data_IF_570963531235
#
_entry.id   IF_570963531235
#
_cell.length_a   1.000
_cell.length_b   1.000
_cell.length_c   1.000
_cell.angle_alpha   90.00
_cell.angle_beta   90.00
_cell.angle_gamma   90.00
#
_symmetry.space_group_name_H-M   'P 1'
#
loop_
_entity.id
_entity.type
_entity.pdbx_description
1 polymer ?
#
# COMPACT_ATOMS: atom_id res chain seq x y z
N UNK A 1 -31.16 -7.16 4.90
CA UNK A 1 -30.31 -5.81 4.42
C UNK A 1 -29.64 -6.60 3.29
N UNK A 2 -29.69 -5.83 1.99
CA UNK A 2 -29.27 -7.05 0.89
C UNK A 2 -27.29 -6.38 0.80
N UNK A 3 -26.39 -7.51 1.40
CA UNK A 3 -25.26 -7.36 2.06
C UNK A 3 -24.39 -7.39 0.57
N UNK A 4 -25.13 -7.66 -0.63
CA UNK A 4 -24.48 -8.68 -1.84
C UNK A 4 -24.45 -7.18 -3.19
N UNK A 5 -25.44 -6.53 -2.63
CA UNK A 5 -25.40 -4.73 -3.39
C UNK A 5 -24.31 -3.79 -2.57
N UNK A 6 -24.03 -3.87 -1.31
CA UNK A 6 -23.34 -2.99 -0.74
C UNK A 6 -22.38 -3.57 -1.12
N UNK A 7 -22.17 -5.02 -0.99
CA UNK A 7 -20.44 -4.91 -1.58
C UNK A 7 -20.18 -4.95 -3.19
N UNK A 8 -21.32 -4.97 -4.14
CA UNK A 8 -20.80 -4.80 -5.22
C UNK A 8 -20.80 -3.02 -5.61
N UNK A 9 -20.98 -2.33 -4.89
CA UNK A 9 -21.00 -0.74 -4.47
C UNK A 9 -19.81 -0.04 -3.93
N UNK A 10 -19.09 -1.51 -3.25
CA UNK A 10 -17.61 -0.76 -2.29
C UNK A 10 -16.97 -1.59 -3.07
N UNK A 11 -16.84 -2.45 -4.33
CA UNK A 11 -16.07 -3.13 -5.03
C UNK A 11 -15.98 -1.93 -5.96
N UNK A 12 -17.24 -0.90 -6.61
CA UNK A 12 -16.84 -0.03 -7.77
C UNK A 12 -16.38 1.30 -7.14
N UNK A 13 -16.66 1.51 -6.07
CA UNK A 13 -15.63 2.42 -5.14
C UNK A 13 -14.45 2.62 -5.03
N UNK A 14 -13.94 1.54 -4.65
CA UNK A 14 -12.57 1.07 -4.85
C UNK A 14 -11.94 1.02 -5.59
N UNK A 15 -12.62 0.34 -6.77
CA UNK A 15 -12.08 0.30 -8.09
C UNK A 15 -11.66 1.24 -8.93
N UNK A 16 -12.58 2.40 -8.64
CA UNK A 16 -12.67 3.54 -9.37
C UNK A 16 -11.59 4.51 -8.40
N UNK A 17 -11.65 3.95 -7.14
CA UNK A 17 -10.84 5.49 -6.52
C UNK A 17 -9.05 4.10 -6.48
N UNK A 18 -8.76 3.32 -6.78
CA UNK A 18 -7.68 3.12 -7.00
C UNK A 18 -7.23 3.01 -8.48
N UNK A 19 -8.57 3.07 -9.17
CA UNK A 19 -7.99 3.52 -10.62
C UNK A 19 -7.39 4.83 -10.78
N UNK A 20 -8.25 6.06 -10.37
CA UNK A 20 -7.97 7.13 -9.84
C UNK A 20 -6.76 7.18 -9.57
N UNK A 21 -5.99 6.43 -8.31
CA UNK A 21 -4.66 6.74 -7.63
C UNK A 21 -3.60 6.34 -8.61
N UNK A 22 -4.08 5.43 -9.36
CA UNK A 22 -2.73 4.95 -10.14
C UNK A 22 -2.68 5.51 -11.54
N UNK A 23 -4.12 5.93 -11.94
CA UNK A 23 -3.42 7.35 -12.67
C UNK A 23 -2.68 8.29 -12.76
N UNK A 24 -2.17 8.85 -11.47
CA UNK A 24 -1.76 9.60 -11.23
C UNK A 24 -0.50 9.81 -10.80
N UNK A 25 0.25 8.08 -10.76
CA UNK A 25 1.19 7.90 -10.28
C UNK A 25 2.65 7.70 -11.60
N UNK A 26 2.01 7.51 -12.88
CA UNK A 26 3.98 7.66 -13.51
C UNK A 26 3.32 9.55 -14.25
N UNK A 27 2.48 10.37 -14.34
CA UNK A 27 2.59 11.55 -14.94
C UNK A 27 2.34 12.54 -13.52
N UNK A 28 2.43 12.31 -12.42
CA UNK A 28 2.78 13.17 -11.33
C UNK A 28 3.99 13.46 -11.33
N UNK A 29 5.20 13.12 -11.13
CA UNK A 29 6.25 13.27 -11.66
C UNK A 29 6.50 14.70 -12.74
N UNK A 30 6.17 14.31 -13.59
CA UNK A 30 5.97 15.13 -14.83
C UNK A 30 5.48 16.27 -14.86
N UNK A 31 4.20 16.08 -14.25
CA UNK A 31 3.00 17.27 -14.05
C UNK A 31 4.18 18.50 -13.05
N UNK A 32 4.63 17.83 -11.87
CA UNK A 32 5.23 18.60 -10.83
C UNK A 32 6.84 19.46 -11.39
N UNK A 33 7.34 18.71 -12.58
CA UNK A 33 8.28 19.28 -13.12
C UNK A 33 8.41 20.37 -14.29
N UNK A 34 6.66 20.56 -14.87
CA UNK A 34 6.14 21.70 -15.48
C UNK A 34 6.61 23.23 -14.57
N UNK A 35 6.77 22.99 -13.86
CA UNK A 35 6.35 24.31 -12.86
C UNK A 35 7.61 24.44 -12.14
N UNK A 36 8.68 23.33 -13.09
CA UNK A 36 9.68 24.19 -12.48
C UNK A 36 10.84 23.52 -11.15
N UNK A 37 9.92 22.73 -10.36
CA UNK A 37 10.26 22.00 -9.38
C UNK A 37 11.24 21.49 -9.32
N UNK A 38 12.52 21.89 -8.44
CA UNK A 38 13.67 21.11 -8.10
C UNK A 38 13.82 19.52 -7.53
N UNK A 39 14.08 18.26 -7.81
CA UNK A 39 14.50 17.21 -7.49
C UNK A 39 14.33 17.41 -5.95
N UNK A 40 14.91 17.92 -5.43
CA UNK A 40 14.59 18.03 -3.62
C UNK A 40 12.74 18.14 -3.60
N UNK A 41 12.35 19.03 -3.56
CA UNK A 41 10.94 19.57 -3.66
C UNK A 41 9.78 18.16 -4.14
N UNK A 42 10.81 17.80 -5.08
CA UNK A 42 9.91 16.78 -5.60
C UNK A 42 9.42 15.77 -4.75
N UNK A 43 10.92 14.92 -4.02
CA UNK A 43 10.73 14.05 -3.05
C UNK A 43 9.95 14.07 -1.67
N UNK A 44 10.08 15.31 -1.20
CA UNK A 44 9.19 16.01 -0.03
C UNK A 44 7.89 15.88 -0.62
N UNK A 45 7.64 16.36 -1.97
CA UNK A 45 6.03 16.34 -2.04
C UNK A 45 5.70 14.75 -1.85
N UNK A 46 6.28 14.04 -2.31
CA UNK A 46 6.42 12.45 -2.30
C UNK A 46 6.08 12.34 -0.98
N UNK A 47 6.96 12.49 -0.07
CA UNK A 47 7.05 12.00 1.43
C UNK A 47 5.85 12.31 2.16
N UNK A 48 5.65 13.03 1.98
CA UNK A 48 4.12 14.11 2.40
C UNK A 48 3.06 13.00 1.86
N UNK A 49 2.87 12.52 1.31
CA UNK A 49 1.96 11.87 1.46
C UNK A 49 1.86 10.36 1.77
N UNK A 50 3.24 9.54 1.96
CA UNK A 50 3.51 8.91 2.98
C UNK A 50 2.75 8.92 4.37
N UNK A 51 3.33 10.53 4.65
CA UNK A 51 3.14 11.20 6.10
C UNK A 51 1.34 11.49 6.42
N UNK A 52 0.77 11.83 4.99
CA UNK A 52 -0.71 11.67 5.69
C UNK A 52 -1.35 10.12 5.40
N UNK A 53 -0.09 9.07 4.71
CA UNK A 53 -1.03 7.96 4.95
C UNK A 53 -0.70 7.31 6.69
N UNK A 54 0.23 7.85 7.11
CA UNK A 54 0.72 7.64 8.42
C UNK A 54 -0.62 8.33 9.58
N UNK A 55 -0.90 8.98 9.06
CA UNK A 55 -1.38 9.99 10.01
C UNK A 55 -3.02 9.86 10.06
N UNK A 56 -3.59 9.39 8.65
CA UNK A 56 -4.87 8.93 8.14
C UNK A 56 -5.26 7.80 9.08
N UNK A 57 -5.00 7.10 9.84
CA UNK A 57 -5.79 5.96 10.41
C UNK A 57 -6.55 5.93 11.13
N UNK A 58 -5.72 6.89 12.09
CA UNK A 58 -6.68 6.98 13.54
C UNK A 58 -8.20 7.90 13.50
N UNK A 59 -7.68 9.15 12.48
CA UNK A 59 -9.03 10.00 12.39
C UNK A 59 -10.11 9.33 11.75
N UNK A 60 -9.67 8.64 10.44
CA UNK A 60 -10.32 7.79 9.50
C UNK A 60 -11.60 6.96 10.60
N UNK A 61 -11.08 6.03 11.49
CA UNK A 61 -11.86 4.91 12.39
C UNK A 61 -12.41 5.91 13.40
N UNK A 62 -12.20 6.65 13.70
CA UNK A 62 -13.09 7.73 14.45
C UNK A 62 -13.70 8.45 13.65
N UNK A 63 -13.90 9.21 12.62
CA UNK A 63 -14.42 9.87 11.82
C UNK A 63 -15.95 8.29 11.03
N UNK A 64 -15.36 7.59 10.93
CA UNK A 64 -16.29 6.24 10.73
C UNK A 64 -16.98 6.04 12.43
N UNK A 65 -16.62 5.68 13.27
CA UNK A 65 -17.60 5.60 15.00
C UNK A 65 -18.33 6.82 15.03
N UNK A 66 -18.50 7.87 14.79
CA UNK A 66 -18.73 9.06 14.84
C UNK A 66 -20.04 9.31 13.74
N UNK A 67 -19.88 9.14 12.60
CA UNK A 67 -20.63 9.56 11.36
C UNK A 67 -21.07 7.81 10.64
N UNK A 68 -20.93 7.21 10.99
CA UNK A 68 -21.23 5.88 10.49
C UNK A 68 -20.55 5.72 9.00
N UNK A 69 -20.47 4.25 8.45
CA UNK A 69 -19.74 3.99 7.05
C UNK A 69 -20.03 4.62 5.99
N UNK A 70 -21.44 4.94 5.98
CA UNK A 70 -21.88 5.38 4.05
C UNK A 70 -21.70 6.80 4.53
N UNK A 71 -21.55 7.77 5.43
CA UNK A 71 -20.83 8.94 5.79
C UNK A 71 -19.55 9.28 5.96
N UNK A 72 -18.92 8.59 6.43
CA UNK A 72 -17.63 8.37 6.38
C UNK A 72 -16.97 8.39 5.16
N UNK A 73 -17.69 7.39 4.33
CA UNK A 73 -16.91 7.17 3.10
C UNK A 73 -17.02 8.26 2.14
N UNK A 74 -18.21 8.92 1.99
CA UNK A 74 -18.35 9.64 1.23
C UNK A 74 -17.28 11.20 1.42
N UNK A 75 -17.19 11.32 3.07
CA UNK A 75 -16.12 12.31 3.67
C UNK A 75 -14.79 12.14 2.52
N UNK A 76 -14.16 10.40 3.13
CA UNK A 76 -12.78 10.81 2.21
C UNK A 76 -12.58 10.97 0.96
N UNK A 77 -14.10 10.54 0.17
CA UNK A 77 -14.04 10.47 -1.49
C UNK A 77 -13.99 11.89 -1.47
N UNK A 78 -15.16 12.88 -1.25
CA UNK A 78 -15.29 13.94 -1.63
C UNK A 78 -13.34 14.81 -1.26
N UNK A 79 -13.02 14.46 0.03
CA UNK A 79 -11.61 15.12 0.20
C UNK A 79 -10.46 14.38 -0.88
N UNK A 80 -10.49 13.17 -1.27
CA UNK A 80 -9.45 13.00 -2.77
C UNK A 80 -10.30 13.91 -3.40
N UNK A 81 -11.78 13.95 -3.73
CA UNK A 81 -12.00 14.68 -5.04
C UNK A 81 -11.20 16.08 -5.25
N UNK A 82 -11.40 16.71 -3.53
CA UNK A 82 -10.70 17.98 -3.65
C UNK A 82 -9.26 18.53 -3.88
N UNK A 83 -8.54 16.68 -3.55
CA UNK A 83 -7.45 17.26 -3.18
C UNK A 83 -6.75 16.82 -5.56
N UNK A 84 -7.71 15.82 -5.97
CA UNK A 84 -7.49 16.11 -7.41
C UNK A 84 -7.36 17.05 -8.16
N UNK A 85 -8.86 18.05 -7.65
CA UNK A 85 -9.14 19.14 -8.33
C UNK A 85 -8.38 20.39 -8.40
N UNK A 86 -7.64 20.20 -6.89
CA UNK A 86 -6.49 21.38 -6.40
C UNK A 86 -5.18 20.97 -7.26
N UNK A 87 -4.68 19.40 -7.33
CA UNK A 87 -3.63 19.42 -8.10
C UNK A 87 -4.05 19.75 -9.52
N UNK A 88 -5.03 19.79 -10.06
CA UNK A 88 -5.06 20.30 -11.72
C UNK A 88 -4.80 21.82 -11.63
N UNK A 89 -4.84 22.87 -10.62
CA UNK A 89 -5.55 23.80 -10.48
C UNK A 89 -4.11 24.62 -10.00
N UNK A 90 -3.21 23.71 -9.63
CA UNK A 90 -2.17 23.86 -8.44
C UNK A 90 -0.86 24.33 -9.33
N UNK A 91 0.00 25.24 -8.51
CA UNK A 91 1.05 25.84 -9.32
C UNK A 91 2.22 25.97 -8.36
N UNK A 92 1.98 25.86 -7.25
CA UNK A 92 3.24 25.92 -5.90
C UNK A 92 3.30 24.81 -5.71
N UNK A 93 4.58 24.71 -5.12
CA UNK A 93 5.29 23.95 -4.44
C UNK A 93 4.54 23.49 -2.97
N UNK A 94 4.24 24.40 -2.29
CA UNK A 94 3.33 24.45 -1.04
C UNK A 94 2.09 23.83 -1.14
N UNK A 95 1.28 24.25 -2.12
CA UNK A 95 -0.02 23.35 -2.23
C UNK A 95 0.23 22.08 -2.58
N UNK A 96 0.70 22.04 -3.83
CA UNK A 96 1.12 20.48 -4.53
C UNK A 96 1.51 19.49 -2.59
N UNK A 97 2.55 20.03 -2.03
CA UNK A 97 2.69 19.59 -0.56
C UNK A 97 1.76 19.33 0.48
N UNK A 98 0.71 20.16 0.24
CA UNK A 98 -0.42 20.38 1.44
C UNK A 98 -1.62 19.47 0.65
N UNK A 99 -1.73 19.11 -0.41
CA UNK A 99 -2.43 18.27 -1.11
C UNK A 99 -2.08 17.24 -0.88
N UNK A 100 -0.93 16.65 -1.41
CA UNK A 100 -0.63 15.64 -1.17
C UNK A 100 -0.55 14.63 0.38
N UNK A 101 -0.46 15.38 1.46
CA UNK A 101 -0.67 15.25 2.62
C UNK A 101 -1.76 14.83 2.88
N UNK A 102 -2.44 15.33 2.55
CA UNK A 102 -4.43 16.14 2.48
C UNK A 102 -4.73 14.56 1.84
N UNK A 103 -3.89 13.67 0.63
CA UNK A 103 -4.79 12.62 -0.07
C UNK A 103 -4.08 11.64 0.47
N UNK A 104 -2.73 11.67 1.16
CA UNK A 104 -2.50 10.54 2.13
C UNK A 104 -3.35 10.15 3.20
N UNK A 105 -4.00 10.81 3.95
CA UNK A 105 -4.77 11.00 4.73
C UNK A 105 -6.22 10.31 4.08
N UNK A 106 -6.29 11.16 3.30
CA UNK A 106 -7.77 10.34 2.47
C UNK A 106 -7.83 9.06 1.91
N UNK A 107 -6.56 8.78 1.35
CA UNK A 107 -6.31 7.39 0.90
C UNK A 107 -6.35 6.13 1.83
N UNK A 108 -5.62 6.13 3.28
CA UNK A 108 -5.80 5.11 4.33
C UNK A 108 -6.95 5.39 4.76
N UNK A 109 -7.38 7.25 5.29
CA UNK A 109 -8.87 7.02 5.77
C UNK A 109 -10.07 6.11 4.49
N UNK A 110 -10.31 6.13 3.20
CA UNK A 110 -11.05 5.16 2.51
C UNK A 110 -10.91 3.76 2.82
N UNK A 111 -9.51 3.28 2.70
CA UNK A 111 -9.23 1.83 3.08
C UNK A 111 -9.43 1.15 4.51
N UNK A 112 -9.52 2.52 5.51
CA UNK A 112 -9.59 1.83 7.01
C UNK A 112 -12.01 1.90 7.00
N UNK A 113 -12.51 2.73 6.20
CA UNK A 113 -13.45 2.64 6.06
C UNK A 113 -14.43 1.55 5.49
N UNK A 114 -13.65 1.28 4.36
CA UNK A 114 -13.98 0.21 3.13
C UNK A 114 -14.26 -0.97 4.53
N UNK A 115 -12.84 -1.66 4.29
CA UNK A 115 -12.76 -2.66 5.51
C UNK A 115 -13.19 -2.37 7.15
N UNK A 116 -13.48 -1.78 7.74
CA UNK A 116 -14.77 -1.25 8.66
C UNK A 116 -15.90 -1.91 8.36
N UNK A 117 -16.64 -1.40 7.19
CA UNK A 117 -17.97 -1.79 6.42
C UNK A 117 -18.28 -3.29 6.27
N UNK A 118 -17.16 -3.78 5.67
CA UNK A 118 -17.06 -5.23 5.81
C UNK A 118 -16.76 -6.05 6.85
N UNK A 119 -16.30 -5.73 7.89
CA UNK A 119 -15.78 -6.23 9.14
C UNK A 119 -17.27 -5.81 10.19
N UNK A 120 -17.95 -5.16 9.85
CA UNK A 120 -19.17 -4.41 10.82
C UNK A 120 -20.78 -5.96 9.64
N UNK A 121 -20.34 -5.29 8.57
CA UNK A 121 -21.76 -5.86 7.45
C UNK A 121 -21.68 -7.05 7.48
N UNK A 122 -20.37 -7.84 7.21
CA UNK A 122 -19.74 -9.35 7.44
C UNK A 122 -19.95 -10.60 7.90
N UNK A 123 -20.98 -11.41 7.33
CA UNK A 123 -20.84 -12.66 8.91
C UNK A 123 -19.31 -12.76 8.70
N UNK A 124 -19.02 -13.46 10.00
CA UNK A 124 -17.51 -14.05 10.35
C UNK A 124 -16.94 -15.40 9.35
N UNK A 125 -17.74 -15.64 9.13
CA UNK A 125 -17.26 -16.96 7.59
C UNK A 125 -17.11 -16.24 6.43
N UNK A 126 -17.76 -14.97 5.92
CA UNK A 126 -17.36 -14.45 4.36
C UNK A 126 -16.66 -13.30 4.57
N UNK A 127 -15.92 -12.80 5.96
CA UNK A 127 -15.36 -11.45 5.60
C UNK A 127 -13.99 -11.82 4.97
N UNK A 128 -13.25 -12.76 4.55
CA UNK A 128 -12.09 -13.48 4.13
C UNK A 128 -12.53 -13.22 2.34
N UNK A 129 -13.60 -13.91 2.13
CA UNK A 129 -14.25 -13.90 0.84
C UNK A 129 -14.03 -11.81 0.02
N UNK A 130 -14.63 -10.91 0.71
CA UNK A 130 -15.09 -10.46 1.24
C UNK A 130 -13.79 -9.30 0.67
N UNK A 131 -13.32 -9.48 1.77
CA UNK A 131 -11.93 -8.98 1.15
C UNK A 131 -10.94 -8.99 0.02
N UNK A 132 -11.44 -10.63 -0.34
CA UNK A 132 -10.70 -10.40 -1.33
C UNK A 132 -11.33 -10.15 -2.85
N UNK A 133 -12.80 -9.93 -2.63
CA UNK A 133 -13.36 -8.92 -3.62
C UNK A 133 -12.68 -7.47 -4.11
N UNK A 134 -12.91 -6.89 -3.00
CA UNK A 134 -12.51 -5.55 -2.56
C UNK A 134 -11.26 -5.79 -3.22
N UNK A 135 -10.02 -6.25 -2.60
CA UNK A 135 -8.37 -6.67 -3.47
C UNK A 135 -8.66 -6.63 -4.60
N UNK A 136 -9.22 -7.82 -5.42
CA UNK A 136 -9.53 -7.82 -6.37
C UNK A 136 -9.88 -6.73 -7.37
N UNK A 137 -10.71 -5.45 -6.86
CA UNK A 137 -11.37 -4.83 -7.43
C UNK A 137 -10.12 -3.51 -7.77
N UNK A 138 -9.69 -3.57 -6.28
CA UNK A 138 -8.61 -2.48 -6.07
C UNK A 138 -7.47 -3.02 -6.82
N UNK A 139 -6.72 -3.90 -7.37
CA UNK A 139 -5.95 -4.12 -8.72
C UNK A 139 -6.39 -4.33 -9.87
N UNK A 140 -7.53 -4.42 -10.26
CA UNK A 140 -7.85 -3.86 -11.18
C UNK A 140 -8.14 -2.44 -11.61
N UNK A 141 -8.51 -1.92 -10.72
CA UNK A 141 -8.10 0.04 -11.19
C UNK A 141 -6.71 0.11 -11.21
N UNK A 142 -5.98 -0.56 -10.45
CA UNK A 142 -4.34 -0.46 -10.39
C UNK A 142 -3.90 -0.96 -11.66
N UNK A 143 -4.29 -1.68 -12.62
CA UNK A 143 -4.07 -1.92 -14.03
C UNK A 143 -4.23 -0.78 -14.92
N UNK A 144 -5.79 -0.15 -15.11
CA UNK A 144 -6.55 0.27 -15.81
C UNK A 144 -6.59 1.68 -16.21
N UNK A 145 -5.83 2.01 -14.79
CA UNK A 145 -5.30 3.58 -14.02
C UNK A 145 -4.05 4.37 -15.18
N UNK A 146 -3.30 4.00 -15.12
CA UNK A 146 -1.72 3.91 -15.89
C UNK A 146 -1.87 4.32 -17.07
N UNK A 147 -2.80 3.06 -17.90
CA UNK A 147 -3.18 2.98 -19.15
C UNK A 147 -4.00 4.25 -20.03
N UNK A 148 -5.09 4.12 -19.10
CA UNK A 148 -5.91 5.73 -19.22
C UNK A 148 -5.24 6.71 -19.05
N UNK A 149 -4.59 6.88 -18.17
CA UNK A 149 -3.73 8.54 -17.82
C UNK A 149 -2.77 8.80 -19.20
N UNK A 150 -1.65 7.56 -19.59
CA UNK A 150 -0.76 7.70 -20.53
C UNK A 150 -1.67 7.86 -21.81
N UNK A 151 -2.59 7.63 -22.20
CA UNK A 151 -3.65 7.75 -22.69
C UNK A 151 -3.95 9.13 -23.65
N UNK A 152 -4.55 9.47 -22.22
CA UNK A 152 -5.08 11.06 -21.60
C UNK A 152 -3.72 12.26 -22.08
N UNK A 153 -2.76 11.99 -21.48
CA UNK A 153 -1.58 12.55 -21.56
C UNK A 153 -0.61 13.06 -23.09
N UNK A 154 -1.01 12.02 -23.81
CA UNK A 154 -0.43 12.42 -25.45
C UNK A 154 -1.47 13.27 -26.25
N UNK A 155 -2.40 13.21 -25.89
CA UNK A 155 -3.53 14.18 -26.83
C UNK A 155 -4.05 15.20 -25.54
N UNK A 156 -3.81 15.73 -24.32
CA UNK A 156 -4.18 16.41 -24.02
C UNK A 156 -3.21 17.21 -22.97
N UNK A 157 -3.18 18.23 -22.35
CA UNK A 157 -2.43 18.88 -21.39
C UNK A 157 -2.64 17.72 -19.83
N UNK A 158 -1.27 17.62 -19.14
CA UNK A 158 -1.01 16.77 -17.73
C UNK A 158 -2.32 17.21 -17.10
N UNK A 159 -3.09 18.06 -16.70
CA UNK A 159 -4.06 18.32 -16.41
C UNK A 159 -4.70 17.35 -16.32
N UNK A 160 -5.27 17.35 -17.19
CA UNK A 160 -6.51 16.86 -17.73
C UNK A 160 -7.14 15.17 -17.14
N UNK A 161 -5.67 14.68 -16.91
CA UNK A 161 -6.11 13.36 -15.65
C UNK A 161 -6.32 13.07 -14.78
N UNK A 162 -5.83 14.42 -13.94
CA UNK A 162 -6.41 15.03 -12.70
C UNK A 162 -7.76 14.91 -12.42
N UNK A 163 -8.42 15.94 -13.18
CA UNK A 163 -9.95 15.96 -13.72
C UNK A 163 -10.96 14.87 -13.86
N UNK A 164 -9.94 14.08 -14.61
CA UNK A 164 -11.12 12.54 -14.37
C UNK A 164 -10.66 12.14 -13.14
N UNK A 165 -9.72 11.71 -12.56
CA UNK A 165 -9.81 11.16 -11.66
C UNK A 165 -10.44 12.21 -10.27
N UNK A 166 -10.83 13.26 -10.46
CA UNK A 166 -11.96 13.73 -10.55
C UNK A 166 -12.75 13.53 -9.83
N UNK A 167 -13.74 13.40 -11.12
CA UNK A 167 -14.92 12.57 -11.64
C UNK A 167 -14.98 11.16 -11.28
N UNK A 168 -13.86 10.31 -11.44
CA UNK A 168 -13.83 9.19 -10.40
C UNK A 168 -14.46 8.83 -9.28
N UNK A 169 -13.87 10.31 -8.60
CA UNK A 169 -13.95 10.23 -6.97
C UNK A 169 -15.38 10.49 -7.14
N UNK A 170 -16.08 11.40 -7.75
CA UNK A 170 -17.20 11.97 -7.89
C UNK A 170 -18.51 10.92 -7.99
N UNK A 171 -18.41 10.18 -9.02
CA UNK A 171 -18.79 8.78 -9.00
C UNK A 171 -18.83 7.92 -8.49
N UNK A 172 -17.81 7.25 -7.71
CA UNK A 172 -17.73 6.46 -6.59
C UNK A 172 -18.59 7.44 -5.66
N UNK A 173 -18.60 8.23 -5.43
CA UNK A 173 -19.42 9.22 -4.43
C UNK A 173 -20.77 9.27 -4.53
N UNK A 174 -21.08 9.02 -5.80
CA UNK A 174 -22.17 8.65 -6.48
C UNK A 174 -23.10 7.63 -5.91
N UNK A 175 -21.85 6.38 -6.02
CA UNK A 175 -22.46 5.35 -6.02
C UNK A 175 -22.33 5.09 -4.79
N UNK A 176 -21.53 5.29 -3.56
CA UNK A 176 -21.82 5.55 -1.84
C UNK A 176 -23.30 6.03 -1.58
N UNK A 177 -23.85 6.93 -2.15
CA UNK A 177 -24.74 7.39 -1.96
C UNK A 177 -26.04 6.37 -1.77
N UNK A 178 -26.46 6.30 -2.73
CA UNK A 178 -27.07 4.45 -3.33
C UNK A 178 -26.67 3.40 -2.09
N UNK A 179 -25.83 3.49 -1.41
CA UNK A 179 -25.60 2.52 0.01
C UNK A 179 -26.28 2.52 1.02
N UNK A 180 -27.31 1.73 1.35
CA UNK A 180 -28.13 1.55 2.73
C UNK A 180 -27.02 1.37 4.00
N UNK A 181 -27.30 2.89 4.39
CA UNK A 181 -26.23 3.23 5.93
C UNK A 181 -26.98 2.57 6.66
N UNK A 182 -26.20 1.90 8.03
CA UNK A 182 -27.14 1.26 9.15
C UNK A 182 -26.81 2.54 9.96
N UNK A 183 -28.14 2.43 10.68
CA UNK A 183 -28.24 3.93 11.57
C UNK A 183 -27.22 3.55 13.01
N UNK A 184 -26.65 4.10 13.28
CA UNK A 184 -25.44 4.55 14.02
C UNK A 184 -26.00 4.68 15.46
N UNK A 185 -27.20 4.82 15.04
CA UNK A 185 -28.01 4.13 16.64
C UNK A 185 -28.47 2.74 17.48
N UNK A 186 -27.55 1.67 16.29
CA UNK A 186 -28.15 0.12 16.76
C UNK A 186 -26.41 -0.21 17.29
N UNK A 187 -25.71 0.63 16.73
CA UNK A 187 -24.15 0.84 17.38
C UNK A 187 -24.11 0.70 18.93
N UNK A 188 -24.66 1.99 19.07
CA UNK A 188 -24.58 1.96 20.75
C UNK A 188 -25.34 1.36 21.82
N UNK A 189 -26.49 0.88 21.15
CA UNK A 189 -27.70 -0.07 21.61
C UNK A 189 -26.93 -1.25 21.78
N UNK A 190 -26.02 -2.04 20.80
CA UNK A 190 -25.39 -3.75 20.87
C UNK A 190 -24.19 -3.43 22.07
N UNK A 191 -23.22 -1.97 21.98
CA UNK A 191 -22.37 -1.69 22.87
C UNK A 191 -22.86 -2.34 24.51
N UNK A 192 -24.20 -1.50 25.04
CA UNK A 192 -25.32 -1.35 25.93
C UNK A 192 -25.43 -2.68 26.13
N UNK A 193 -25.99 -3.23 25.43
CA UNK A 193 -26.37 -5.09 26.04
C UNK A 193 -25.34 -5.55 25.77
N UNK A 194 -24.20 -5.64 25.12
CA UNK A 194 -23.31 -6.60 25.28
C UNK A 194 -22.34 -6.28 26.29
N UNK A 195 -22.41 -5.08 27.37
CA UNK A 195 -22.06 -4.61 28.78
C UNK A 195 -22.96 -5.42 29.59
N UNK A 196 -24.28 -5.29 29.87
CA UNK A 196 -25.59 -5.69 30.56
C UNK A 196 -25.46 -7.27 30.19
N UNK A 197 -25.26 -7.94 29.59
CA UNK A 197 -25.27 -9.37 29.25
C UNK A 197 -23.96 -10.03 29.90
N UNK A 198 -22.50 -9.33 30.11
CA UNK A 198 -21.57 -9.94 30.79
C UNK A 198 -22.16 -10.41 32.09
N UNK A 199 -22.93 -11.08 32.64
CA UNK A 199 -22.44 -12.02 34.15
C UNK A 199 -21.17 -12.39 34.19
N UNK A 200 -20.54 -12.48 35.25
CA UNK A 200 -18.76 -12.58 35.26
C UNK A 200 -18.79 -13.75 35.55
N UNK A 201 -18.76 -15.07 34.73
CA UNK A 201 -18.94 -16.44 35.17
C UNK A 201 -18.37 -17.16 33.82
N UNK A 202 -17.95 -16.53 32.81
CA UNK A 202 -16.91 -17.35 31.79
C UNK A 202 -16.26 -16.32 31.10
N UNK A 203 -14.80 -16.90 30.88
CA UNK A 203 -13.93 -16.40 29.58
C UNK A 203 -13.38 -16.75 28.37
N UNK A 204 -14.78 -15.82 27.66
CA UNK A 204 -14.83 -16.11 26.24
C UNK A 204 -14.06 -15.18 25.63
N UNK A 205 -13.23 -14.24 25.22
CA UNK A 205 -12.60 -13.86 24.75
C UNK A 205 -12.26 -14.14 22.76
N UNK A 206 -13.42 -13.48 21.82
CA UNK A 206 -13.30 -13.33 20.59
C UNK A 206 -13.48 -12.33 20.28
N UNK A 207 -13.29 -11.62 19.80
CA UNK A 207 -13.29 -10.39 18.94
C UNK A 207 -12.20 -9.97 18.58
N UNK A 208 -11.53 -10.30 17.00
CA UNK A 208 -10.47 -10.00 16.56
C UNK A 208 -10.53 -8.59 16.16
N UNK A 209 -8.68 -7.58 16.93
CA UNK A 209 -9.05 -6.10 16.45
C UNK A 209 -8.60 -6.02 15.05
N UNK A 210 -9.54 -5.19 14.47
CA UNK A 210 -8.62 -4.41 13.01
C UNK A 210 -7.25 -3.98 12.73
N UNK A 211 -6.88 -4.44 11.97
CA UNK A 211 -5.67 -4.21 11.70
C UNK A 211 -5.45 -2.99 11.19
N UNK A 212 -5.58 -2.19 11.79
CA UNK A 212 -4.93 -0.29 11.66
C UNK A 212 -3.49 -0.15 12.03
N UNK A 213 -3.26 -0.01 10.80
CA UNK A 213 -1.56 0.37 10.83
C UNK A 213 -1.35 1.71 11.81
N UNK A 214 -1.98 2.12 11.82
CA UNK A 214 -1.58 3.87 12.81
C UNK A 214 -2.04 3.90 14.25
N UNK A 215 -2.27 2.46 14.80
CA UNK A 215 -2.51 2.65 16.52
C UNK A 215 -1.32 2.12 16.97
N UNK A 216 -0.39 2.10 16.51
CA UNK A 216 1.13 1.21 17.22
C UNK A 216 1.98 2.65 17.85
N UNK A 217 1.77 3.34 17.65
CA UNK A 217 2.78 4.70 18.01
C UNK A 217 2.71 5.26 19.47
N UNK A 218 1.41 4.84 20.23
CA UNK A 218 1.11 5.34 21.27
C UNK A 218 0.58 4.30 22.54
N UNK A 219 1.42 3.61 22.51
CA UNK A 219 1.45 2.73 24.44
C UNK A 219 3.09 2.38 24.69
N UNK A 220 3.56 3.30 25.35
CA UNK A 220 4.87 2.75 26.46
C UNK A 220 4.74 1.66 27.12
N UNK A 221 3.92 1.31 27.53
CA UNK A 221 3.71 0.71 28.35
C UNK A 221 3.63 -1.19 28.09
N UNK A 222 4.30 -1.15 27.27
CA UNK A 222 4.81 -3.45 27.09
C UNK A 222 5.86 -3.73 28.22
N UNK A 223 4.49 -4.16 29.07
CA UNK A 223 4.97 -5.23 30.54
C UNK A 223 5.94 -6.55 29.80
N UNK A 224 6.96 -6.33 30.55
CA UNK A 224 8.01 -7.37 29.68
C UNK A 224 7.94 -8.50 30.58
N UNK A 225 7.26 -8.69 31.23
CA UNK A 225 7.09 -9.68 32.11
C UNK A 225 6.54 -10.60 32.02
N UNK A 226 5.57 -10.70 30.86
CA UNK A 226 4.88 -12.23 30.39
C UNK A 226 5.35 -12.51 29.19
N UNK A 227 6.69 -12.50 28.34
CA UNK A 227 6.69 -13.13 27.40
C UNK A 227 7.26 -14.55 28.02
N UNK A 228 6.32 -16.07 27.86
CA UNK A 228 7.54 -17.11 27.97
C UNK A 228 8.94 -17.44 27.68
N UNK A 229 9.70 -17.90 28.60
CA UNK A 229 10.75 -18.25 28.47
C UNK A 229 10.79 -19.43 28.01
N UNK A 230 11.05 -19.83 26.68
CA UNK A 230 11.42 -21.38 26.09
C UNK A 230 13.40 -20.65 25.65
N UNK A 231 13.48 -21.75 26.44
CA UNK A 231 15.11 -22.23 26.07
C UNK A 231 14.80 -22.70 24.47
N UNK A 232 14.52 -22.01 23.43
CA UNK A 232 14.70 -22.24 22.03
C UNK A 232 15.70 -21.80 21.67
N UNK A 233 17.08 -21.71 20.96
CA UNK A 233 17.77 -21.39 20.71
C UNK A 233 18.02 -19.85 19.12
N UNK A 234 16.42 -20.70 18.98
CA UNK A 234 16.10 -19.58 17.71
C UNK A 234 15.80 -18.22 18.33
N UNK A 235 15.87 -17.30 17.02
CA UNK A 235 15.89 -15.97 17.00
C UNK A 235 14.63 -15.33 18.04
N UNK A 236 15.44 -14.82 18.98
CA UNK A 236 14.33 -14.30 19.79
C UNK A 236 13.24 -13.29 18.95
N UNK A 237 12.39 -13.47 19.93
CA UNK A 237 11.01 -12.86 19.15
C UNK A 237 11.28 -11.07 18.76
N UNK A 238 12.10 -10.23 19.75
CA UNK A 238 12.52 -9.11 19.26
C UNK A 238 13.30 -9.40 17.96
N UNK A 239 14.43 -9.99 17.72
CA UNK A 239 15.23 -10.48 16.52
C UNK A 239 14.27 -10.76 15.67
N UNK A 240 13.62 -11.69 15.55
CA UNK A 240 12.75 -11.91 14.66
C UNK A 240 11.36 -10.97 13.84
N UNK A 241 11.69 -10.09 15.22
CA UNK A 241 10.10 -8.39 14.55
C UNK A 241 11.61 -7.39 13.99
N UNK A 242 12.19 -7.25 14.33
CA UNK A 242 13.01 -6.57 13.56
C UNK A 242 13.95 -6.85 12.80
N UNK A 243 13.91 -7.96 12.33
CA UNK A 243 14.42 -8.72 10.95
C UNK A 243 13.39 -8.83 10.18
N UNK A 244 12.25 -9.13 10.68
CA UNK A 244 10.98 -8.76 9.76
C UNK A 244 10.66 -7.11 9.13
N UNK A 245 10.70 -6.37 10.22
CA UNK A 245 10.64 -5.37 10.24
C UNK A 245 11.75 -4.23 9.15
N UNK A 246 12.71 -4.88 9.08
CA UNK A 246 13.50 -3.95 8.55
C UNK A 246 13.96 -4.85 6.47
N UNK A 247 13.44 -5.87 6.90
CA UNK A 247 13.13 -6.47 5.02
C UNK A 247 11.99 -5.62 4.86
N UNK A 248 10.63 -5.36 5.16
CA UNK A 248 9.54 -4.66 4.73
C UNK A 248 10.04 -3.18 4.58
N UNK A 249 10.64 -2.73 5.65
CA UNK A 249 11.08 -1.02 5.29
C UNK A 249 11.87 -1.12 4.21
N UNK A 250 12.73 -2.01 4.27
CA UNK A 250 13.99 -1.80 2.44
C UNK A 250 12.97 -1.70 1.54
N UNK A 251 12.34 -2.91 1.49
CA UNK A 251 11.36 -3.02 0.11
C UNK A 251 10.32 -1.80 0.13
N UNK A 252 9.49 -1.48 1.12
CA UNK A 252 9.05 -0.25 0.90
C UNK A 252 9.45 0.91 0.33
N UNK A 253 10.71 1.10 1.18
CA UNK A 253 11.83 2.11 0.42
C UNK A 253 12.29 1.95 -1.05
N UNK A 254 12.56 0.92 -1.14
CA UNK A 254 12.76 0.62 -2.76
C UNK A 254 11.50 0.96 -3.71
N UNK A 255 10.54 0.24 -3.37
CA UNK A 255 9.23 0.44 -3.89
C UNK A 255 8.50 2.33 -4.15
N UNK A 256 8.91 2.83 -3.22
CA UNK A 256 8.36 4.28 -3.02
C UNK A 256 9.82 5.36 -3.90
N UNK A 257 11.06 4.62 -3.70
CA UNK A 257 11.79 5.18 -4.78
C UNK A 257 11.41 5.14 -6.54
N UNK A 258 11.11 3.77 -6.47
CA UNK A 258 10.63 3.28 -8.29
C UNK A 258 9.14 4.14 -8.41
N UNK A 259 8.10 4.23 -7.68
CA UNK A 259 7.13 5.25 -7.80
C UNK A 259 7.28 6.43 -8.16
N UNK A 260 8.31 6.96 -7.61
CA UNK A 260 8.53 8.54 -7.44
C UNK A 260 9.30 8.42 -8.59
N UNK A 261 9.87 8.20 -8.88
CA UNK A 261 11.52 8.16 -10.17
C UNK A 261 11.30 7.92 -11.38
N UNK A 262 10.59 6.68 -11.50
CA UNK A 262 10.43 5.80 -12.83
C UNK A 262 9.92 6.66 -13.89
N UNK A 263 8.77 7.33 -13.71
CA UNK A 263 8.32 8.29 -14.44
C UNK A 263 9.60 9.83 -15.30
N UNK A 264 10.18 9.89 -14.63
CA UNK A 264 11.48 10.97 -14.89
C UNK A 264 12.49 10.30 -15.44
N UNK A 265 12.83 8.99 -15.16
CA UNK A 265 13.67 7.97 -15.34
C UNK A 265 13.33 7.81 -17.22
N UNK A 266 12.41 7.32 -17.01
CA UNK A 266 11.68 6.72 -18.21
C UNK A 266 11.99 8.25 -19.37
N UNK A 267 10.95 9.18 -19.21
CA UNK A 267 10.99 10.22 -19.70
C UNK A 267 12.31 11.35 -20.39
N UNK A 268 13.62 11.20 -19.08
CA UNK A 268 14.65 12.19 -19.48
C UNK A 268 15.73 11.07 -20.17
N UNK A 269 15.91 9.97 -19.56
CA UNK A 269 16.64 8.99 -19.59
C UNK A 269 16.38 8.11 -20.84
N UNK A 270 15.20 7.76 -21.22
CA UNK A 270 14.81 6.65 -22.08
C UNK A 270 13.72 7.46 -23.43
N UNK A 271 14.05 8.73 -23.25
CA UNK A 271 13.60 9.49 -24.33
C UNK A 271 11.79 8.83 -24.27
N UNK A 272 10.93 8.45 -23.20
CA UNK A 272 9.70 7.79 -23.34
C UNK A 272 8.87 8.59 -23.39
N UNK A 273 7.85 8.60 -24.26
CA UNK A 273 6.44 9.19 -23.99
C UNK A 273 5.63 8.76 -22.75
N UNK A 274 4.73 9.55 -22.04
CA UNK A 274 3.87 9.27 -21.11
C UNK A 274 3.04 7.83 -21.49
N UNK A 275 2.75 7.71 -22.26
CA UNK A 275 1.94 6.44 -22.39
C UNK A 275 2.74 4.95 -22.38
N UNK A 276 4.17 5.12 -23.02
CA UNK A 276 5.18 4.37 -22.92
C UNK A 276 5.19 3.63 -21.41
N UNK A 277 5.60 4.90 -20.88
CA UNK A 277 5.98 4.95 -19.37
C UNK A 277 4.87 4.68 -18.33
N UNK A 278 3.78 5.21 -18.88
CA UNK A 278 2.24 4.12 -18.41
C UNK A 278 2.06 2.94 -18.19
N UNK A 279 2.23 2.18 -19.61
CA UNK A 279 2.32 1.12 -19.84
C UNK A 279 2.83 0.01 -19.21
N UNK A 280 4.21 0.70 -18.74
CA UNK A 280 5.15 -0.03 -17.94
C UNK A 280 4.39 -0.45 -16.90
N UNK A 281 4.16 0.40 -15.76
CA UNK A 281 3.12 0.64 -14.43
C UNK A 281 2.41 -0.83 -15.00
N UNK A 282 1.16 -0.83 -16.26
CA UNK A 282 0.29 -1.35 -16.10
C UNK A 282 0.87 -2.91 -16.42
N UNK A 283 2.31 -2.92 -17.15
CA UNK A 283 2.69 -4.49 -17.43
C UNK A 283 2.97 -4.82 -15.98
N UNK A 284 3.92 -4.37 -15.22
CA UNK A 284 3.93 -4.58 -13.79
C UNK A 284 2.79 -5.00 -12.98
N UNK A 285 1.77 -3.79 -12.76
CA UNK A 285 0.56 -4.25 -12.14
C UNK A 285 -0.49 -5.80 -12.42
N UNK A 286 -0.28 -5.41 -13.92
CA UNK A 286 -0.61 -6.87 -14.59
C UNK A 286 -0.01 -8.33 -13.94
N UNK A 287 0.99 -8.16 -13.78
CA UNK A 287 1.67 -9.41 -14.25
C UNK A 287 1.53 -10.03 -12.37
N UNK A 288 1.51 -8.91 -11.69
CA UNK A 288 1.67 -9.18 -10.29
C UNK A 288 0.30 -9.47 -9.67
N UNK A 289 -0.90 -9.02 -10.19
CA UNK A 289 -2.04 -9.05 -10.53
C UNK A 289 -2.50 -10.81 -10.86
N UNK A 290 -1.88 -11.10 -11.71
CA UNK A 290 -2.18 -13.01 -12.25
C UNK A 290 -1.11 -13.60 -11.58
N UNK A 291 0.01 -13.09 -10.98
CA UNK A 291 1.19 -14.30 -10.53
C UNK A 291 0.32 -14.22 -8.78
N UNK A 292 -0.25 -13.63 -8.18
CA UNK A 292 -0.16 -13.57 -6.82
C UNK A 292 -1.41 -15.19 -6.32
N UNK A 293 -2.19 -15.28 -7.05
CA UNK A 293 -2.94 -16.78 -7.21
C UNK A 293 -1.62 -18.08 -6.86
N UNK A 294 -0.50 -17.85 -7.96
CA UNK A 294 0.48 -19.01 -8.28
C UNK A 294 1.35 -18.87 -7.20
N UNK A 295 2.02 -17.16 -6.68
CA UNK A 295 2.81 -17.00 -6.03
C UNK A 295 2.45 -17.59 -4.66
N UNK A 296 1.23 -17.61 -4.07
CA UNK A 296 0.53 -17.92 -2.87
C UNK A 296 0.92 -19.57 -2.98
N UNK A 297 -0.14 -20.06 -3.49
CA UNK A 297 0.25 -21.69 -4.52
C UNK A 297 1.62 -22.22 -3.61
N UNK A 298 2.44 -21.44 -4.90
CA UNK A 298 3.87 -22.26 -4.56
C UNK A 298 4.50 -21.85 -3.23
N UNK A 299 4.15 -20.49 -2.38
CA UNK A 299 4.53 -20.30 -1.00
C UNK A 299 4.65 -21.15 0.13
N UNK A 300 3.03 -21.83 -0.25
CA UNK A 300 2.48 -23.06 0.11
C UNK A 300 3.11 -24.42 0.23
N UNK A 301 3.70 -24.41 -0.98
CA UNK A 301 4.07 -26.17 -1.58
C UNK A 301 5.83 -26.08 -1.41
N UNK A 302 6.73 -24.73 -1.55
CA UNK A 302 8.01 -25.07 -1.15
C UNK A 302 8.30 -24.99 0.43
N UNK A 303 7.93 -24.79 1.92
CA UNK A 303 7.88 -25.24 2.83
C UNK A 303 9.23 -24.05 3.08
N UNK A 304 9.48 -23.37 2.07
CA UNK A 304 10.76 -22.25 2.42
C UNK A 304 10.50 -20.78 1.90
N UNK A 305 9.30 -20.73 2.65
CA UNK A 305 8.68 -19.21 2.11
C UNK A 305 9.65 -18.30 1.97
N UNK A 306 10.37 -18.16 3.23
CA UNK A 306 11.89 -17.26 2.83
C UNK A 306 12.73 -17.41 1.86
N UNK A 307 12.64 -18.29 1.02
CA UNK A 307 13.46 -18.37 -0.46
C UNK A 307 12.94 -18.22 -1.49
N UNK A 308 11.67 -17.56 -1.21
CA UNK A 308 10.59 -17.44 -2.30
C UNK A 308 10.58 -15.33 -2.10
N UNK A 309 10.27 -15.21 -0.95
CA UNK A 309 10.67 -13.92 -0.47
C UNK A 309 11.89 -13.27 -1.42
N UNK A 310 13.31 -14.05 -1.26
CA UNK A 310 14.81 -13.85 -1.91
C UNK A 310 14.52 -14.01 -3.46
N UNK A 311 13.57 -14.97 -3.59
CA UNK A 311 13.17 -15.09 -5.47
C UNK A 311 12.68 -14.15 -5.41
N UNK A 312 11.91 -13.66 -5.30
CA UNK A 312 10.72 -12.53 -5.66
C UNK A 312 11.34 -11.21 -5.14
N UNK A 313 12.57 -11.04 -4.63
CA UNK A 313 13.26 -9.65 -4.69
C UNK A 313 14.63 -9.76 -5.83
N UNK A 314 14.86 -10.78 -5.66
CA UNK A 314 15.83 -10.99 -6.79
C UNK A 314 15.25 -10.73 -8.11
N UNK A 315 13.64 -10.97 -8.45
CA UNK A 315 13.34 -10.55 -9.49
C UNK A 315 12.87 -9.32 -9.68
N UNK A 316 12.82 -8.78 -8.92
CA UNK A 316 12.64 -7.25 -8.73
C UNK A 316 14.04 -6.16 -8.86
N UNK A 317 15.02 -7.05 -8.29
CA UNK A 317 15.92 -6.02 -8.65
C UNK A 317 16.76 -6.87 -10.21
N UNK A 318 16.68 -7.40 -11.10
CA UNK A 318 16.24 -8.02 -12.08
C UNK A 318 15.44 -6.86 -13.28
N UNK A 319 14.49 -6.47 -13.00
CA UNK A 319 13.87 -5.34 -13.53
C UNK A 319 14.56 -3.97 -13.47
N UNK A 320 15.28 -3.81 -12.19
CA UNK A 320 15.82 -2.71 -11.79
C UNK A 320 17.30 -2.26 -12.72
N UNK A 321 18.02 -3.78 -12.99
CA UNK A 321 19.09 -4.01 -13.52
C UNK A 321 18.85 -3.48 -15.45
N UNK A 322 17.46 -4.24 -16.04
CA UNK A 322 16.96 -4.22 -16.72
C UNK A 322 16.96 -2.59 -17.77
N UNK A 323 15.98 -2.05 -16.87
CA UNK A 323 15.67 -0.53 -17.21
C UNK A 323 17.07 0.44 -17.05
N UNK A 324 17.88 -0.13 -16.24
CA UNK A 324 19.21 0.74 -15.88
C UNK A 324 19.84 0.22 -17.58
N UNK A 325 19.91 -0.65 -17.88
CA UNK A 325 20.77 -1.72 -18.82
C UNK A 325 20.24 -1.38 -20.42
N UNK A 326 18.99 -0.57 -20.50
CA UNK A 326 18.58 -0.71 -22.39
C UNK A 326 17.41 0.20 -21.83
N UNK A 327 17.14 1.18 -23.20
CA UNK A 327 16.29 2.47 -23.48
C UNK A 327 14.92 1.59 -24.19
N UNK A 328 15.19 0.55 -24.69
CA UNK A 328 14.04 -0.25 -25.56
C UNK A 328 12.97 -0.73 -24.58
N UNK A 329 11.50 -0.27 -25.29
CA UNK A 329 10.44 -0.17 -24.42
C UNK A 329 10.76 -1.84 -24.35
N UNK A 330 10.28 -3.00 -24.95
CA UNK A 330 10.01 -3.78 -25.14
C UNK A 330 10.76 -4.81 -24.12
N UNK A 331 12.36 -4.81 -23.94
CA UNK A 331 12.89 -5.41 -22.63
C UNK A 331 12.70 -4.59 -21.47
N UNK A 332 12.43 -3.47 -21.30
CA UNK A 332 11.79 -2.61 -20.10
C UNK A 332 10.87 -3.24 -19.94
N UNK A 333 9.40 -3.72 -20.72
CA UNK A 333 8.00 -3.94 -20.20
C UNK A 333 8.32 -5.88 -20.19
N UNK A 334 9.17 -6.22 -20.58
CA UNK A 334 9.65 -7.90 -19.90
C UNK A 334 10.31 -7.54 -18.56
N UNK A 335 11.12 -6.59 -18.15
CA UNK A 335 11.95 -6.68 -16.46
C UNK A 335 10.78 -6.06 -15.74
N UNK A 336 9.36 -5.53 -16.31
CA UNK A 336 8.50 -4.88 -15.42
C UNK A 336 7.28 -6.04 -15.34
N UNK A 337 7.19 -6.99 -16.26
CA UNK A 337 6.74 -8.37 -15.88
C UNK A 337 7.31 -9.12 -14.92
N UNK A 338 8.77 -9.34 -15.05
CA UNK A 338 9.72 -10.35 -14.20
C UNK A 338 9.33 -9.74 -12.35
N UNK A 339 9.64 -8.02 -12.32
CA UNK A 339 9.09 -7.44 -11.29
C UNK A 339 8.38 -7.82 -10.95
N UNK A 340 6.92 -7.41 -11.49
CA UNK A 340 5.58 -7.81 -11.06
C UNK A 340 5.66 -8.91 -10.37
N UNK A 341 6.18 -10.42 -11.17
CA UNK A 341 6.02 -11.65 -10.77
C UNK A 341 6.41 -11.57 -9.44
N UNK A 342 7.72 -10.92 -8.89
CA UNK A 342 8.62 -10.85 -8.21
C UNK A 342 8.40 -10.08 -7.02
N UNK A 343 7.16 -9.33 -7.47
CA UNK A 343 6.40 -8.64 -6.26
C UNK A 343 5.37 -9.51 -5.43
N UNK A 344 4.59 -10.10 -6.08
CA UNK A 344 3.34 -10.74 -6.25
C UNK A 344 4.47 -12.48 -5.24
N UNK A 345 5.51 -12.81 -5.31
CA UNK A 345 6.12 -14.01 -4.82
C UNK A 345 6.78 -13.10 -2.87
N UNK A 346 6.91 -12.19 -3.77
CA UNK A 346 7.90 -11.42 -2.39
C UNK A 346 6.62 -11.28 -1.11
N UNK A 347 5.58 -10.05 -1.59
CA UNK A 347 4.78 -10.12 -0.78
C UNK A 347 3.53 -11.34 0.09
N UNK A 348 3.00 -12.60 -1.04
CA UNK A 348 1.95 -13.34 -0.65
C UNK A 348 3.37 -14.26 0.48
N UNK A 349 4.51 -14.63 -0.43
CA UNK A 349 5.46 -15.48 1.34
C UNK A 349 5.76 -14.96 2.10
N UNK A 350 5.98 -13.18 2.17
CA UNK A 350 6.09 -12.63 3.42
C UNK A 350 5.51 -12.89 4.36
N UNK A 351 4.18 -12.00 3.93
CA UNK A 351 3.02 -12.33 5.17
C UNK A 351 2.87 -13.78 5.47
N UNK A 352 2.57 -14.40 4.36
CA UNK A 352 2.25 -15.73 4.29
C UNK A 352 3.77 -16.25 5.91
N UNK A 353 4.75 -16.00 5.25
CA UNK A 353 5.77 -16.44 6.73
C UNK A 353 6.03 -15.48 8.21
N UNK A 354 5.62 -14.67 8.36
CA UNK A 354 5.19 -13.80 9.43
C UNK A 354 3.86 -14.06 10.02
N UNK A 355 3.11 -14.64 9.29
CA UNK A 355 1.79 -15.25 9.88
C UNK A 355 2.18 -17.20 10.80
N UNK A 356 3.01 -17.82 9.81
CA UNK A 356 3.49 -18.72 10.79
C UNK A 356 4.07 -18.77 11.91
N UNK A 357 4.62 -17.68 11.94
CA UNK A 357 5.99 -17.77 12.76
C UNK A 357 5.25 -16.66 14.01
N UNK A 358 4.31 -16.23 13.82
CA UNK A 358 3.75 -15.03 15.31
C UNK A 358 2.75 -15.94 15.65
N UNK A 359 2.29 -16.11 17.36
CA UNK A 359 1.22 -16.71 18.04
C UNK A 359 0.33 -15.44 17.29
N UNK A 360 -1.03 -16.57 17.28
CA UNK A 360 -2.37 -15.98 16.38
C UNK A 360 -2.88 -14.45 17.30
N UNK A 361 -2.74 -14.59 18.85
CA UNK A 361 -3.56 -13.53 19.86
C UNK A 361 -2.77 -12.55 19.85
N UNK A 362 -1.36 -12.22 18.91
CA UNK A 362 -0.18 -11.10 18.80
C UNK A 362 -0.52 -10.78 17.12
N UNK A 363 -0.49 -11.60 16.36
CA UNK A 363 -0.23 -11.64 14.96
C UNK A 363 -0.69 -10.17 14.20
N UNK A 364 -1.74 -9.77 14.90
CA UNK A 364 -2.54 -8.38 13.84
C UNK A 364 -1.85 -7.47 14.29
N UNK A 365 -1.05 -7.14 16.02
CA UNK A 365 -0.13 -6.15 16.49
C UNK A 365 0.78 -6.02 15.82
N UNK A 366 1.39 -7.01 15.37
CA UNK A 366 2.91 -7.32 15.28
C UNK A 366 3.39 -7.15 13.31
N UNK A 367 1.94 -7.68 12.84
CA UNK A 367 1.89 -7.25 11.42
C UNK A 367 1.80 -5.47 11.01
N UNK A 368 0.59 -5.03 12.09
CA UNK A 368 0.66 -3.63 11.67
C UNK A 368 1.78 -3.00 12.55
N UNK A 369 2.79 -3.01 13.20
CA UNK A 369 3.89 -2.39 13.54
C UNK A 369 4.78 -2.86 12.45
N UNK A 370 4.67 -3.83 11.73
CA UNK A 370 5.55 -4.04 10.53
C UNK A 370 5.64 -2.91 9.49
N UNK A 371 4.20 -3.13 9.23
CA UNK A 371 3.99 -2.41 8.35
C UNK A 371 4.10 -0.87 8.13
N UNK A 372 3.86 -0.46 9.73
CA UNK A 372 4.17 1.05 10.05
C UNK A 372 5.45 1.96 10.21
N UNK A 373 6.24 0.33 10.12
CA UNK A 373 7.82 1.13 10.14
C UNK A 373 8.09 1.16 9.17
N UNK A 374 7.29 0.00 7.87
CA UNK A 374 8.02 0.28 6.41
C UNK A 374 7.67 1.37 5.69
N UNK A 375 6.33 1.97 6.30
CA UNK A 375 5.97 3.23 5.80
C UNK A 375 6.67 4.58 6.18
N UNK A 376 7.74 3.73 7.46
CA UNK A 376 8.93 5.50 7.72
C UNK A 376 9.77 5.19 6.14
N UNK A 377 9.88 3.97 5.98
CA UNK A 377 10.72 3.75 4.88
C UNK A 377 10.60 4.50 3.40
N UNK A 378 9.01 4.51 3.04
CA UNK A 378 8.39 5.30 2.21
C UNK A 378 8.66 6.52 2.20
N UNK A 379 8.37 7.33 3.58
CA UNK A 379 9.06 8.31 3.76
C UNK A 379 10.02 9.15 3.23
N UNK A 380 11.04 8.67 3.91
CA UNK A 380 12.35 8.74 4.18
C UNK A 380 13.52 7.96 2.57
N UNK A 381 12.97 7.58 2.06
CA UNK A 381 13.61 6.84 0.72
C UNK A 381 13.55 7.87 -0.31
N UNK A 382 12.18 8.25 -0.82
CA UNK A 382 11.79 9.22 -1.43
C UNK A 382 13.13 11.08 -1.86
N UNK A 383 13.48 11.38 -0.13
CA UNK A 383 14.23 12.49 -0.06
C UNK A 383 15.42 11.76 -0.05
N UNK A 384 16.13 10.96 0.14
CA UNK A 384 17.09 10.54 0.37
C UNK A 384 17.52 10.67 -1.39
N UNK A 385 16.29 10.04 -1.89
CA UNK A 385 16.82 9.66 -3.70
C UNK A 385 16.55 11.50 -4.34
N UNK A 386 16.04 12.07 -3.88
CA UNK A 386 15.37 13.58 -4.21
C UNK A 386 17.51 14.29 -4.12
N UNK A 387 17.88 13.87 -3.08
CA UNK A 387 19.32 14.84 -3.18
C UNK A 387 20.08 14.14 -4.13
N UNK A 388 19.85 12.42 -4.39
CA UNK A 388 20.66 11.71 -5.04
C UNK A 388 20.60 12.56 -6.51
N UNK A 389 19.52 12.35 -6.78
CA UNK A 389 18.88 12.71 -8.09
C UNK A 389 19.13 14.72 -8.49
N UNK A 390 19.23 15.06 -7.69
CA UNK A 390 20.04 17.10 -7.18
C UNK A 390 21.06 17.03 -7.59
N UNK A 391 21.87 16.57 -6.62
CA UNK A 391 23.46 16.41 -6.78
C UNK A 391 24.05 15.19 -7.29
N UNK A 392 23.96 14.56 -7.93
CA UNK A 392 24.17 13.21 -8.88
C UNK A 392 23.76 13.15 -10.20
N UNK A 393 23.40 12.29 -10.16
CA UNK A 393 21.89 11.64 -11.40
C UNK A 393 20.35 11.07 -10.80
N UNK A 394 20.14 11.01 -11.87
CA UNK A 394 18.72 9.87 -11.60
C UNK A 394 19.40 8.42 -12.00
N UNK A 395 20.52 8.09 -12.71
CA UNK A 395 21.17 6.83 -12.69
C UNK A 395 21.41 6.67 -11.06
N UNK A 396 22.15 7.41 -10.31
CA UNK A 396 22.13 7.52 -8.69
C UNK A 396 21.18 6.62 -8.02
N UNK A 397 20.30 7.61 -8.20
CA UNK A 397 18.49 7.28 -7.80
C UNK A 397 18.31 5.69 -7.56
N UNK A 398 18.64 5.19 -8.79
CA UNK A 398 18.26 3.52 -9.01
C UNK A 398 19.09 2.64 -8.81
N UNK A 399 20.78 2.83 -8.50
CA UNK A 399 21.65 2.83 -7.89
C UNK A 399 21.40 2.34 -6.56
N UNK A 400 20.81 3.34 -5.71
CA UNK A 400 20.72 3.45 -4.77
C UNK A 400 19.13 2.50 -4.31
N UNK A 401 18.27 2.43 -5.16
CA UNK A 401 17.43 1.39 -4.91
C UNK A 401 17.71 -0.24 -5.32
N UNK A 402 18.48 -0.39 -5.91
CA UNK A 402 19.28 -1.88 -5.85
C UNK A 402 20.27 -2.11 -4.70
N UNK A 403 20.45 -1.04 -4.18
CA UNK A 403 21.57 -1.25 -2.79
C UNK A 403 20.24 -1.70 -1.63
N UNK A 404 18.96 -0.84 -1.50
CA UNK A 404 18.18 -1.32 -0.60
C UNK A 404 17.43 -2.85 -1.30
N UNK A 405 17.41 -2.98 -2.43
CA UNK A 405 17.12 -4.60 -2.81
C UNK A 405 18.14 -5.20 -2.11
N UNK A 406 19.55 -5.41 -2.71
CA UNK A 406 20.46 -6.06 -1.99
C UNK A 406 20.27 -6.47 -0.41
N UNK A 407 20.72 -5.08 0.13
CA UNK A 407 20.23 -4.90 1.65
C UNK A 407 19.23 -5.97 2.32
N UNK A 408 17.78 -5.73 1.65
CA UNK A 408 16.49 -6.97 2.02
C UNK A 408 16.85 -8.39 1.70
N UNK A 409 17.25 -8.26 0.27
CA UNK A 409 18.00 -9.67 0.21
C UNK A 409 19.31 -10.53 1.46
N UNK A 410 20.23 -9.98 1.20
CA UNK A 410 21.13 -9.87 2.47
C UNK A 410 20.54 -10.26 4.01
N UNK A 411 19.71 -8.95 4.32
CA UNK A 411 18.88 -9.95 5.54
C UNK A 411 17.98 -10.88 5.98
N UNK A 412 17.55 -10.80 4.87
CA UNK A 412 16.18 -12.58 4.50
C UNK A 412 17.10 -13.77 4.19
N UNK A 413 18.68 -13.39 3.66
CA UNK A 413 19.38 -14.84 4.01
C UNK A 413 20.04 -15.31 5.36
N UNK A 414 19.86 -13.92 5.98
CA UNK A 414 20.69 -14.03 7.20
C UNK A 414 19.62 -14.71 8.30
N UNK A 415 18.47 -14.30 8.22
CA UNK A 415 17.33 -14.55 8.51
C UNK A 415 17.35 -16.14 8.07
N UNK A 416 16.90 -16.74 7.36
CA UNK A 416 16.66 -17.83 6.56
C UNK A 416 17.97 -18.91 6.87
N UNK A 417 19.57 -18.48 6.72
CA UNK A 417 20.19 -19.22 7.18
C UNK A 417 20.45 -19.96 9.40
N UNK A 418 19.39 -19.01 9.83
CA UNK A 418 19.30 -19.16 11.35
C UNK A 418 18.25 -19.81 11.58
N UNK A 419 17.23 -19.91 10.91
CA UNK A 419 16.05 -20.64 10.76
C UNK A 419 16.34 -22.06 10.36
N UNK A 420 17.08 -22.29 9.40
CA UNK A 420 17.61 -23.95 9.35
C UNK A 420 18.32 -24.23 9.77
N UNK A 421 19.40 -23.88 10.49
CA UNK A 421 20.37 -24.36 11.34
C UNK A 421 19.31 -24.78 12.22
N UNK A 422 18.13 -24.49 13.12
CA UNK A 422 17.27 -25.10 14.09
C UNK A 422 16.30 -26.39 13.83
N UNK A 423 15.81 -26.28 12.46
CA UNK A 423 15.16 -27.45 11.90
C UNK A 423 16.13 -28.92 11.64
N UNK A 424 17.41 -28.87 11.19
CA UNK A 424 18.49 -30.07 11.46
C UNK A 424 18.85 -30.04 13.24
#
# INVERSE_FOLDING_TARGET
MDIRRNLVLLMLICFLSQMGGFMIIPLFPLFIEEFGMSGWMMGIIFALFYVGKVLGGIPAAAVYRKLGGKKALILMLLMLAVCMAGFAVSSTALLFGVLRLLQGVASTGLTVVVRSIIGDEGNVSNRGLYNGYISSSEGGGMVLGPVISGWLALHWPLSVPFWLVTLCCLMAMGTAWGMKGRSTTNLGIQATQDLNTHNPSSPTTDTPPIPTGATAFINPDLDQSNLPDTDNPALSQRQQFIGYATVHFLEMSAYAVFLTYFALYAAHIMQWNPLQTSLAFTVAGLSTLAAAPFAGYLSDRMGDRLLLCMLGMLMIGIEVIVFLSTASYLWVYVGMLIGGVGGACYMDSFFAHVGDHIPEKNRSNVIGKIVSAAEIGSIVSPIIAALLAEYSSLYAVFVFNLLLIAAAIAVQAVMRSRYRVHQR
#
